data_IF_634187194390
#
_entry.id   IF_634187194390
#
_cell.length_a   1.000
_cell.length_b   1.000
_cell.length_c   1.000
_cell.angle_alpha   90.00
_cell.angle_beta   90.00
_cell.angle_gamma   90.00
#
_symmetry.space_group_name_H-M   'P 1'
#
loop_
_entity.id
_entity.type
_entity.pdbx_description
1 polymer ?
#
# COMPACT_ATOMS: atom_id res chain seq x y z
N UNK A 1 28.20 7.85 -18.95
CA UNK A 1 26.27 8.47 -19.43
C UNK A 1 25.82 6.95 -18.82
N UNK A 2 24.51 7.06 -18.17
CA UNK A 2 24.40 6.02 -17.71
C UNK A 2 22.71 6.32 -17.54
N UNK A 3 21.85 5.66 -17.73
CA UNK A 3 20.42 5.52 -17.43
C UNK A 3 20.10 5.77 -15.81
N UNK A 4 19.18 6.62 -15.05
CA UNK A 4 18.74 6.16 -13.63
C UNK A 4 17.14 5.86 -13.62
N UNK A 5 17.09 4.66 -13.44
CA UNK A 5 15.42 4.78 -13.71
C UNK A 5 14.87 4.82 -12.13
N UNK A 6 14.00 5.38 -11.68
CA UNK A 6 13.13 5.84 -10.63
C UNK A 6 11.46 5.23 -10.53
N UNK A 7 10.90 4.71 -9.82
CA UNK A 7 9.88 4.58 -9.33
C UNK A 7 9.60 5.49 -7.61
N UNK A 8 8.77 6.10 -7.91
CA UNK A 8 8.85 7.09 -6.70
C UNK A 8 7.91 6.50 -5.82
N UNK A 9 9.12 6.31 -4.44
CA UNK A 9 8.08 5.81 -2.92
C UNK A 9 7.62 6.82 -2.69
N UNK A 10 6.68 5.75 -1.64
CA UNK A 10 5.74 7.20 -0.83
C UNK A 10 6.15 8.08 0.38
N UNK A 11 5.93 9.64 0.01
CA UNK A 11 6.40 10.42 1.33
C UNK A 11 5.18 10.80 2.02
N UNK A 12 5.83 11.27 3.35
CA UNK A 12 6.68 10.41 4.11
C UNK A 12 6.88 8.94 3.89
N UNK A 13 6.27 8.29 4.01
CA UNK A 13 6.40 7.36 4.42
C UNK A 13 5.97 6.03 2.78
N UNK A 14 7.42 5.11 2.43
CA UNK A 14 7.54 4.57 1.19
C UNK A 14 6.54 3.61 0.81
N UNK A 15 5.37 3.15 1.28
CA UNK A 15 4.14 2.36 1.49
C UNK A 15 3.32 3.29 0.54
N UNK A 16 3.64 4.08 0.89
CA UNK A 16 2.10 5.39 0.20
C UNK A 16 2.87 5.79 -1.08
N UNK A 17 3.46 4.96 -1.98
CA UNK A 17 4.14 5.48 -3.63
C UNK A 17 2.61 5.84 -4.43
N UNK A 18 2.56 6.74 -4.91
CA UNK A 18 1.54 7.60 -6.04
C UNK A 18 1.56 7.16 -7.17
N UNK A 19 3.16 6.52 -7.25
CA UNK A 19 3.28 5.65 -8.62
C UNK A 19 3.01 4.28 -9.24
N UNK A 20 2.20 3.47 -8.06
CA UNK A 20 1.51 2.81 -8.11
C UNK A 20 0.25 2.85 -7.96
N UNK A 21 -0.45 2.17 -8.83
CA UNK A 21 -2.21 2.66 -8.87
C UNK A 21 -3.43 1.57 -8.97
N UNK A 22 -3.98 1.29 -8.94
CA UNK A 22 -5.13 0.47 -9.36
C UNK A 22 -5.87 0.92 -9.86
N UNK A 23 -6.41 0.28 -11.27
CA UNK A 23 -7.76 0.96 -11.56
C UNK A 23 -8.64 -0.29 -11.51
N UNK A 24 -9.98 -0.38 -10.69
CA UNK A 24 -10.81 -1.19 -10.73
C UNK A 24 -11.68 -1.21 -11.72
N UNK A 25 -12.38 -2.91 -11.81
CA UNK A 25 -13.53 -3.03 -13.09
C UNK A 25 -12.51 -3.43 -13.97
N UNK A 26 -13.40 -3.74 -15.12
CA UNK A 26 -13.30 -4.05 -16.66
C UNK A 26 -12.60 -3.15 -17.52
N UNK A 27 -12.45 -1.90 -17.58
CA UNK A 27 -11.87 -0.82 -18.36
C UNK A 27 -11.23 -0.27 -17.96
N UNK A 28 -9.31 -0.66 -18.45
CA UNK A 28 -7.89 -0.31 -17.99
C UNK A 28 -7.92 1.33 -17.36
N UNK A 29 -8.90 1.89 -18.77
CA UNK A 29 -8.82 3.75 -18.65
C UNK A 29 -10.00 4.23 -17.38
N UNK A 30 -10.36 3.13 -16.73
CA UNK A 30 -11.30 3.79 -15.87
C UNK A 30 -10.55 4.49 -14.83
N UNK A 31 -11.46 5.10 -14.15
CA UNK A 31 -10.99 6.29 -12.57
C UNK A 31 -10.10 5.08 -11.83
N UNK A 32 -8.99 5.65 -11.34
CA UNK A 32 -7.92 5.51 -10.24
C UNK A 32 -9.05 4.86 -9.04
N UNK A 33 -8.88 4.16 -8.42
CA UNK A 33 -9.48 3.51 -7.13
C UNK A 33 -8.85 2.32 -6.17
N UNK A 34 -9.81 1.61 -4.95
CA UNK A 34 -9.36 0.59 -4.04
C UNK A 34 -9.95 -0.90 -5.27
N UNK A 35 -8.39 -1.74 -4.98
CA UNK A 35 -9.10 -2.88 -5.64
C UNK A 35 -9.77 -3.53 -5.23
N UNK A 36 -11.14 -4.57 -5.85
CA UNK A 36 -12.22 -5.08 -5.61
C UNK A 36 -11.77 -6.64 -5.97
N UNK A 37 -12.69 -7.33 -4.85
CA UNK A 37 -11.85 -8.77 -4.59
C UNK A 37 -12.97 -9.36 -5.67
N UNK A 38 -12.58 -10.27 -6.33
CA UNK A 38 -13.04 -11.49 -7.40
C UNK A 38 -13.32 -10.89 -8.86
N UNK A 39 -12.88 -9.09 -8.98
CA UNK A 39 -13.05 -8.46 -10.08
C UNK A 39 -12.23 -8.03 -10.84
N UNK A 40 -11.64 -8.11 -12.16
CA UNK A 40 -10.27 -7.35 -12.68
C UNK A 40 -9.97 -6.44 -12.11
N UNK A 41 -9.03 -6.10 -12.19
CA UNK A 41 -8.42 -4.79 -10.82
C UNK A 41 -6.69 -4.66 -12.20
N UNK A 42 -6.88 -3.18 -13.02
CA UNK A 42 -5.51 -2.78 -13.64
C UNK A 42 -4.49 -2.60 -12.96
N UNK A 43 -3.31 -3.12 -12.44
CA UNK A 43 -1.94 -2.31 -12.38
C UNK A 43 -1.84 -1.05 -13.32
N UNK A 44 -1.19 0.11 -12.57
CA UNK A 44 -0.45 0.77 -13.26
C UNK A 44 1.12 1.00 -12.51
N UNK A 45 1.67 1.41 -13.05
CA UNK A 45 2.73 2.25 -12.63
C UNK A 45 3.46 3.21 -13.13
N UNK A 46 4.19 4.56 -12.34
CA UNK A 46 5.10 5.04 -12.87
C UNK A 46 6.39 5.14 -13.02
N UNK A 47 7.32 5.42 -14.42
CA UNK A 47 8.61 5.13 -14.44
C UNK A 47 9.30 6.48 -15.11
N UNK A 48 10.69 6.62 -13.95
CA UNK A 48 10.82 7.56 -14.32
C UNK A 48 12.90 7.62 -14.78
N UNK A 49 13.45 8.48 -16.02
CA UNK A 49 14.62 8.04 -16.23
C UNK A 49 15.17 9.51 -15.94
N UNK A 50 15.75 9.80 -14.79
CA UNK A 50 16.23 10.89 -14.52
C UNK A 50 18.30 11.06 -14.64
N UNK A 51 18.64 9.91 -15.36
CA UNK A 51 19.51 10.04 -15.85
C UNK A 51 20.08 10.40 -17.22
N UNK A 52 21.32 10.27 -17.94
CA UNK A 52 21.74 11.24 -18.48
C UNK A 52 21.78 10.24 -20.14
N UNK A 53 21.58 8.69 -20.44
CA UNK A 53 21.44 7.93 -21.64
C UNK A 53 19.78 7.52 -21.35
N UNK A 54 19.68 7.47 -22.58
CA UNK A 54 18.48 6.86 -22.46
C UNK A 54 18.36 4.79 -22.41
N UNK A 55 16.97 4.62 -22.04
CA UNK A 55 17.05 2.78 -21.83
C UNK A 55 16.01 2.54 -22.25
N UNK A 56 16.18 1.96 -22.98
CA UNK A 56 14.92 1.07 -24.02
C UNK A 56 14.82 0.07 -23.65
N UNK A 57 13.70 -0.26 -23.56
CA UNK A 57 12.71 -1.87 -23.42
C UNK A 57 12.79 -2.08 -21.71
N UNK A 58 12.57 -1.00 -20.98
CA UNK A 58 12.87 -1.09 -19.51
C UNK A 58 11.11 -1.63 -19.24
N UNK A 59 11.57 -2.47 -18.31
CA UNK A 59 10.31 -3.80 -17.76
C UNK A 59 10.43 -3.03 -16.61
N UNK A 60 8.70 -2.95 -16.03
CA UNK A 60 8.35 -2.94 -14.72
C UNK A 60 7.55 -3.98 -14.18
N UNK A 61 7.79 -4.98 -13.45
CA UNK A 61 7.31 -6.14 -12.80
C UNK A 61 6.24 -5.78 -11.90
N UNK A 62 5.27 -6.08 -11.63
CA UNK A 62 4.33 -6.17 -10.61
C UNK A 62 4.07 -7.29 -9.92
N UNK A 63 3.78 -7.07 -8.43
CA UNK A 63 3.67 -7.90 -7.58
C UNK A 63 2.68 -7.61 -6.12
N UNK A 64 2.59 -8.97 -6.07
CA UNK A 64 1.35 -8.47 -4.36
C UNK A 64 1.90 -8.96 -3.59
N UNK A 65 1.96 -9.22 -1.99
CA UNK A 65 2.45 -9.69 -1.12
C UNK A 65 1.56 -9.75 -0.29
N UNK A 66 1.78 -10.48 0.75
CA UNK A 66 0.68 -10.14 2.81
C UNK A 66 1.61 -9.63 2.82
N UNK A 67 0.91 -7.98 3.75
CA UNK A 67 1.34 -7.47 4.67
C UNK A 67 2.66 -7.32 5.81
N UNK A 68 3.94 -7.01 5.34
CA UNK A 68 4.85 -7.24 5.39
C UNK A 68 5.91 -5.86 5.60
N UNK A 69 6.57 -5.44 6.83
CA UNK A 69 7.62 -4.65 6.79
C UNK A 69 9.13 -4.59 5.95
N UNK A 70 8.68 -6.10 5.65
CA UNK A 70 10.01 -7.29 5.36
C UNK A 70 9.25 -7.94 4.12
N UNK A 71 9.78 -7.69 3.15
CA UNK A 71 9.05 -8.74 1.82
C UNK A 71 10.01 -9.28 0.72
N UNK A 72 10.05 -10.21 0.69
CA UNK A 72 11.05 -10.80 -0.25
C UNK A 72 10.55 -11.67 -1.38
N UNK A 73 11.24 -11.98 -2.83
CA UNK A 73 11.16 -12.55 -3.63
C UNK A 73 10.93 -13.96 -2.80
N UNK A 74 10.11 -14.27 -3.58
CA UNK A 74 9.40 -15.96 -2.95
C UNK A 74 8.30 -15.96 -1.82
N UNK A 75 7.96 -14.32 -0.95
CA UNK A 75 6.88 -14.20 -0.27
C UNK A 75 6.37 -13.68 -1.32
N UNK A 76 6.54 -12.99 -2.25
CA UNK A 76 5.32 -12.23 -3.15
C UNK A 76 5.26 -12.56 -4.26
N UNK A 77 3.50 -12.82 -4.92
CA UNK A 77 3.00 -13.48 -5.83
C UNK A 77 3.63 -11.89 -6.95
N UNK A 78 4.15 -12.50 -7.99
CA UNK A 78 4.07 -11.72 -9.34
C UNK A 78 2.68 -11.90 -10.08
N UNK A 79 2.09 -10.70 -10.70
CA UNK A 79 1.09 -10.59 -11.45
C UNK A 79 1.30 -10.51 -13.13
N UNK A 80 2.04 -10.01 -13.44
CA UNK A 80 2.64 -9.11 -14.54
C UNK A 80 3.63 -8.15 -14.66
N UNK A 81 3.73 -7.65 -16.04
CA UNK A 81 4.72 -7.24 -16.48
C UNK A 81 4.50 -5.74 -17.52
N UNK A 82 4.94 -4.50 -17.41
CA UNK A 82 4.58 -3.66 -18.54
C UNK A 82 6.01 -3.37 -18.73
N UNK A 83 6.24 -2.19 -20.38
CA UNK A 83 7.44 -1.99 -20.47
C UNK A 83 7.59 -0.67 -21.12
N UNK A 84 8.84 0.21 -21.10
CA UNK A 84 8.72 1.54 -21.59
C UNK A 84 9.62 1.75 -22.55
N UNK A 85 9.78 2.54 -23.24
CA UNK A 85 11.56 3.62 -23.91
C UNK A 85 11.52 4.62 -22.96
N UNK A 86 12.62 4.86 -22.34
CA UNK A 86 12.15 5.93 -21.72
C UNK A 86 14.04 7.15 -22.25
N UNK A 87 13.24 7.91 -22.61
CA UNK A 87 14.99 8.84 -23.06
C UNK A 87 14.96 10.02 -21.57
N UNK A 88 16.31 10.17 -21.69
CA UNK A 88 16.89 11.37 -20.81
C UNK A 88 15.89 11.94 -20.06
N UNK A 89 15.67 12.02 -19.01
CA UNK A 89 14.86 12.75 -18.17
C UNK A 89 13.15 12.71 -18.30
N UNK A 90 13.14 11.40 -19.12
CA UNK A 90 11.69 11.31 -19.78
C UNK A 90 10.67 10.58 -18.30
N UNK A 91 9.39 10.56 -18.34
CA UNK A 91 8.76 10.11 -17.61
C UNK A 91 7.21 9.47 -18.15
N UNK A 92 7.16 7.76 -17.90
CA UNK A 92 6.17 7.36 -18.82
C UNK A 92 5.30 6.43 -17.32
N UNK A 93 4.07 6.60 -17.70
CA UNK A 93 2.98 5.45 -16.99
C UNK A 93 2.90 4.45 -17.64
N UNK A 94 2.65 3.38 -17.55
CA UNK A 94 2.59 1.97 -17.87
C UNK A 94 1.81 0.98 -17.22
N UNK A 95 0.68 0.40 -17.75
CA UNK A 95 -0.40 -0.53 -17.92
C UNK A 95 0.44 -2.01 -17.47
N UNK A 96 0.24 -2.32 -16.47
CA UNK A 96 0.34 -4.25 -16.51
C UNK A 96 -0.42 -4.49 -17.50
N UNK A 97 0.35 -5.37 -18.46
CA UNK A 97 -0.41 -6.16 -19.30
C UNK A 97 -1.19 -7.38 -19.35
N UNK A 98 -1.01 -7.87 -17.57
CA UNK A 98 -1.91 -8.86 -17.22
C UNK A 98 -2.89 -8.15 -16.25
N UNK A 99 -4.28 -7.76 -16.08
CA UNK A 99 -5.55 -7.57 -15.02
C UNK A 99 -5.25 -8.27 -13.73
N UNK A 100 -5.26 -8.15 -12.39
CA UNK A 100 -4.78 -8.86 -10.74
C UNK A 100 -6.73 -8.91 -10.97
N UNK A 101 -6.52 -10.20 -10.10
CA UNK A 101 -7.73 -11.11 -9.84
C UNK A 101 -7.35 -10.76 -7.92
N UNK A 102 -7.59 -9.73 -7.18
CA UNK A 102 -7.28 -10.16 -6.27
C UNK A 102 -8.55 -10.70 -5.52
N UNK A 103 -8.16 -11.66 -4.36
CA UNK A 103 -9.07 -12.44 -3.16
C UNK A 103 -8.74 -11.61 -1.95
N UNK A 104 -10.23 -11.86 -1.35
CA UNK A 104 -9.74 -11.13 0.60
C UNK A 104 -8.64 -11.89 1.40
N UNK A 105 -7.49 -12.11 1.12
CA UNK A 105 -6.68 -12.61 2.08
C UNK A 105 -6.51 -11.28 3.28
N UNK A 106 -5.44 -12.04 4.22
CA UNK A 106 -5.36 -10.81 5.33
C UNK A 106 -6.16 -9.49 5.83
N UNK A 107 -7.47 -9.62 5.83
CA UNK A 107 -8.72 -8.84 6.06
C UNK A 107 -8.73 -7.75 4.95
N UNK A 108 -7.97 -8.39 3.26
CA UNK A 108 -8.03 -7.37 2.31
C UNK A 108 -6.61 -6.25 1.93
N UNK A 109 -5.85 -6.33 3.17
CA UNK A 109 -4.81 -5.67 3.30
C UNK A 109 -3.54 -6.43 2.59
N UNK A 110 -3.18 -5.77 1.39
CA UNK A 110 -2.18 -6.45 0.48
C UNK A 110 -1.14 -5.16 -0.12
N UNK A 111 0.12 -5.73 0.09
CA UNK A 111 1.52 -4.22 -0.76
C UNK A 111 1.62 -4.48 -1.77
N UNK A 112 1.15 -3.60 -2.55
CA UNK A 112 1.86 -3.75 -4.29
C UNK A 112 3.48 -3.12 -4.09
N UNK A 113 3.79 -3.78 -5.06
CA UNK A 113 4.78 -3.62 -5.56
C UNK A 113 5.40 -3.55 -6.80
N UNK A 114 5.88 -2.50 -7.63
CA UNK A 114 6.68 -2.35 -8.32
C UNK A 114 7.93 -2.18 -8.89
N UNK A 115 8.63 -3.05 -9.72
CA UNK A 115 10.26 -3.16 -9.82
C UNK A 115 10.44 -2.60 -11.32
N UNK A 116 11.36 -1.72 -11.56
CA UNK A 116 12.14 -1.08 -12.64
C UNK A 116 13.48 -1.81 -13.12
N UNK A 117 13.62 -2.48 -14.27
CA UNK A 117 15.20 -2.95 -14.85
C UNK A 117 14.94 -2.20 -15.99
N UNK A 118 16.14 -2.32 -16.63
CA UNK A 118 16.50 -1.86 -17.84
C UNK A 118 17.60 -1.38 -17.72
N UNK A 119 18.41 -1.44 -18.92
CA UNK A 119 19.72 -1.85 -19.48
C UNK A 119 20.20 -0.16 -18.87
N UNK A 120 21.64 0.15 -18.68
CA UNK A 120 22.19 0.83 -18.64
C UNK A 120 21.87 1.89 -17.39
N UNK A 121 21.04 0.95 -16.33
CA UNK A 121 20.82 2.01 -14.91
C UNK A 121 22.21 2.14 -14.64
N UNK A 122 22.40 3.19 -13.42
CA UNK A 122 23.44 3.03 -12.77
C UNK A 122 23.48 2.08 -11.79
N UNK A 123 22.11 1.97 -11.18
CA UNK A 123 22.63 1.16 -9.92
C UNK A 123 21.62 -0.32 -10.31
N UNK A 124 21.97 -0.95 -11.14
CA UNK A 124 21.07 -1.95 -11.97
C UNK A 124 20.86 -3.13 -10.75
N UNK A 125 19.31 -3.69 -10.93
CA UNK A 125 18.85 -4.51 -9.76
C UNK A 125 19.60 -5.93 -10.61
N UNK A 126 19.60 -6.94 -9.99
CA UNK A 126 19.60 -8.58 -10.40
C UNK A 126 18.27 -8.75 -11.04
N UNK A 127 19.39 -9.70 -12.61
CA UNK A 127 17.87 -10.10 -13.58
C UNK A 127 18.26 -11.25 -13.50
N UNK A 128 17.41 -12.56 -13.23
CA UNK A 128 15.80 -12.30 -12.63
C UNK A 128 16.59 -12.13 -11.11
N UNK A 129 15.80 -11.15 -10.37
CA UNK A 129 16.09 -11.41 -8.69
C UNK A 129 15.85 -12.31 -8.29
N UNK A 130 17.15 -12.46 -7.28
CA UNK A 130 17.72 -13.94 -6.92
C UNK A 130 16.37 -14.05 -5.66
N UNK A 131 15.69 -15.48 -5.60
CA UNK A 131 15.23 -16.25 -3.89
C UNK A 131 15.69 -15.60 -2.75
N UNK A 132 14.60 -14.65 -2.21
CA UNK A 132 14.67 -14.15 -1.05
C UNK A 132 15.60 -12.62 -0.99
N UNK A 133 15.75 -12.25 -2.24
CA UNK A 133 16.05 -10.67 -2.76
C UNK A 133 14.77 -9.79 -1.83
N UNK A 134 15.09 -8.70 -0.95
CA UNK A 134 14.17 -7.93 -0.09
C UNK A 134 13.76 -7.30 -1.41
N UNK A 135 12.44 -6.29 -1.35
CA UNK A 135 12.29 -5.47 -1.91
C UNK A 135 12.36 -4.41 -0.99
N UNK A 136 13.16 -3.45 -0.97
CA UNK A 136 13.65 -2.69 -0.32
C UNK A 136 13.49 -1.10 -1.06
N UNK A 137 12.55 -0.47 -1.00
CA UNK A 137 12.18 0.96 -1.78
C UNK A 137 13.05 2.07 -1.16
N UNK A 138 13.42 2.00 0.00
CA UNK A 138 14.38 2.88 0.69
C UNK A 138 16.17 3.33 0.32
N UNK A 139 16.01 1.52 -0.23
CA UNK A 139 17.54 1.08 -0.68
C UNK A 139 17.39 1.02 -1.98
N UNK A 140 16.54 0.99 -2.52
CA UNK A 140 16.16 0.50 -4.46
C UNK A 140 15.36 1.71 -4.90
N UNK A 141 15.63 2.71 -5.50
CA UNK A 141 14.99 3.72 -6.40
C UNK A 141 13.97 3.54 -7.62
N UNK A 142 14.55 1.84 -7.99
CA UNK A 142 14.05 1.02 -8.62
C UNK A 142 12.90 0.56 -8.21
N UNK A 143 12.57 0.28 -6.91
CA UNK A 143 10.96 -0.25 -6.11
C UNK A 143 10.29 0.68 -5.46
N UNK A 144 9.14 0.54 -5.67
CA UNK A 144 8.73 1.31 -4.76
C UNK A 144 7.31 0.47 -4.49
N UNK A 145 6.65 0.91 -3.42
CA UNK A 145 5.97 0.14 -2.38
C UNK A 145 4.47 0.57 -2.63
N UNK A 146 3.36 0.57 -2.69
CA UNK A 146 2.13 1.05 -2.24
C UNK A 146 0.56 -0.28 -1.70
N UNK A 147 0.96 0.45 -0.22
CA UNK A 147 -0.43 -0.45 0.52
C UNK A 147 -1.47 -0.32 0.00
N UNK A 148 -2.47 -1.15 -0.33
CA UNK A 148 -3.93 -1.33 -0.78
C UNK A 148 -5.19 -2.09 0.15
N UNK A 149 -6.12 -1.54 0.35
CA UNK A 149 -6.86 -1.91 0.99
C UNK A 149 -7.97 -2.83 -0.07
N UNK A 150 -7.88 -3.86 -0.55
CA UNK A 150 -9.26 -4.82 -1.36
C UNK A 150 -9.89 -4.50 -0.08
N UNK A 151 -11.33 -3.84 -1.12
CA UNK A 151 -13.08 -3.90 -0.95
C UNK A 151 -13.60 -5.13 -1.39
N UNK A 152 -14.72 -5.73 -0.56
CA UNK A 152 -15.73 -6.21 -1.26
C UNK A 152 -16.22 -5.30 -2.08
N UNK A 153 -17.26 -5.68 -2.82
CA UNK A 153 -18.56 -5.20 -4.20
C UNK A 153 -19.14 -4.77 -2.78
N UNK A 154 -19.77 -6.19 -1.65
CA UNK A 154 -20.81 -6.04 -1.09
C UNK A 154 -20.31 -4.92 0.05
N UNK A 155 -20.52 -3.67 0.68
CA UNK A 155 -20.17 -2.88 1.52
C UNK A 155 -20.97 -3.35 2.96
N UNK A 156 -20.15 -4.74 3.58
CA UNK A 156 -19.67 -4.85 5.08
C UNK A 156 -19.42 -4.28 5.56
N UNK A 157 -19.53 -4.02 7.06
CA UNK A 157 -18.77 -3.75 8.09
C UNK A 157 -17.45 -5.00 8.13
N UNK A 158 -16.38 -4.40 7.41
CA UNK A 158 -15.16 -5.51 7.51
C UNK A 158 -14.08 -5.29 8.77
N UNK A 159 -14.08 -6.54 9.06
CA UNK A 159 -12.62 -6.89 10.27
C UNK A 159 -11.46 -6.13 9.83
N UNK A 160 -11.21 -4.72 10.20
CA UNK A 160 -9.51 -4.42 9.85
C UNK A 160 -8.56 -5.04 10.87
N UNK A 161 -7.90 -6.10 9.88
CA UNK A 161 -6.61 -6.93 10.19
C UNK A 161 -5.47 -6.18 9.87
N UNK A 162 -4.55 -6.74 10.71
CA UNK A 162 -3.01 -6.01 10.07
C UNK A 162 -2.58 -7.45 10.76
N UNK A 163 -1.62 -8.06 9.92
CA UNK A 163 -0.69 -9.10 9.68
C UNK A 163 0.82 -8.70 10.32
N UNK A 164 1.59 -9.04 10.98
CA UNK A 164 2.94 -9.65 11.02
C UNK A 164 3.18 -10.34 11.22
N UNK A 165 4.39 -10.40 10.51
CA UNK A 165 4.91 -11.33 9.85
C UNK A 165 6.85 -11.72 10.33
N UNK A 166 7.17 -12.60 10.36
CA UNK A 166 8.26 -12.70 10.93
C UNK A 166 9.23 -14.19 9.27
N UNK A 167 10.18 -13.91 9.17
CA UNK A 167 11.16 -14.65 8.10
C UNK A 167 11.51 -16.10 8.68
N UNK A 168 11.47 -16.55 7.84
CA UNK A 168 11.02 -18.08 7.94
C UNK A 168 12.45 -19.03 9.09
N UNK A 169 13.37 -18.09 8.79
CA UNK A 169 14.54 -17.93 10.05
C UNK A 169 14.85 -16.94 11.10
N UNK A 170 14.00 -16.38 11.41
CA UNK A 170 14.17 -15.13 12.27
C UNK A 170 13.20 -14.59 13.06
N UNK A 171 12.85 -15.17 13.73
CA UNK A 171 11.46 -14.67 15.17
C UNK A 171 11.52 -12.64 14.99
N UNK A 172 10.98 -12.33 15.36
CA UNK A 172 10.81 -10.99 15.44
C UNK A 172 10.06 -10.40 17.09
N UNK A 173 10.65 -9.30 17.79
CA UNK A 173 9.96 -8.43 18.94
C UNK A 173 9.31 -7.10 17.80
N UNK A 174 8.56 -7.26 17.60
CA UNK A 174 8.29 -5.63 16.89
C UNK A 174 7.02 -5.08 18.31
N UNK A 175 6.70 -3.58 18.26
CA UNK A 175 5.85 -2.31 18.44
C UNK A 175 4.62 -2.10 17.42
N UNK A 176 3.30 -2.16 17.51
CA UNK A 176 2.53 -1.60 16.37
C UNK A 176 2.29 -0.03 17.38
N UNK A 177 2.12 1.24 16.66
CA UNK A 177 2.02 1.93 17.45
C UNK A 177 0.59 3.10 15.89
N UNK A 178 -0.29 3.83 16.87
CA UNK A 178 -1.18 4.62 16.25
C UNK A 178 -0.76 6.26 16.23
N UNK A 179 -0.86 6.62 14.53
CA UNK A 179 -0.48 7.85 14.69
C UNK A 179 -1.47 8.41 13.81
N UNK A 180 -2.09 9.49 14.40
CA UNK A 180 -3.31 10.36 13.57
C UNK A 180 -2.71 11.42 13.17
N UNK A 181 -3.68 12.03 12.25
CA UNK A 181 -3.18 13.18 11.26
C UNK A 181 -1.67 13.18 10.35
N UNK A 182 -1.80 14.38 9.82
CA UNK A 182 -0.95 14.51 8.59
C UNK A 182 -1.71 14.94 7.34
N UNK A 183 -1.68 14.74 6.34
CA UNK A 183 -1.65 15.28 4.94
C UNK A 183 -1.37 13.92 3.87
N UNK A 184 -2.03 13.61 3.32
CA UNK A 184 -1.59 12.87 1.91
C UNK A 184 -1.11 13.94 0.98
N UNK A 185 -0.07 13.60 0.38
CA UNK A 185 0.20 13.79 -0.98
C UNK A 185 -1.12 14.05 -2.45
N UNK A 186 -0.97 15.25 -3.34
CA UNK A 186 -2.22 15.37 -3.88
C UNK A 186 -1.97 14.24 -5.24
N UNK A 187 -1.19 14.31 -5.27
CA UNK A 187 -0.55 12.78 -6.46
C UNK A 187 -1.61 11.90 -5.61
N UNK A 188 -1.39 11.22 -4.49
CA UNK A 188 -1.80 9.96 -3.34
C UNK A 188 -3.05 9.73 -4.08
N UNK A 189 -3.82 11.36 -3.37
CA UNK A 189 -5.15 11.37 -3.25
C UNK A 189 -6.09 11.45 -4.74
N UNK A 190 -5.17 11.70 -5.62
CA UNK A 190 -5.64 11.13 -7.22
C UNK A 190 -5.74 9.82 -7.56
N UNK A 191 -4.79 8.94 -7.45
CA UNK A 191 -4.76 7.43 -7.04
C UNK A 191 -5.85 6.47 -6.29
N UNK A 192 -6.41 7.25 -5.26
CA UNK A 192 -7.94 6.91 -4.77
C UNK A 192 -9.11 7.33 -5.35
N UNK A 193 -9.20 8.55 -6.12
CA UNK A 193 -10.41 9.03 -6.78
C UNK A 193 -10.26 9.91 -5.72
N UNK A 194 -9.68 10.48 -4.60
CA UNK A 194 -10.08 11.71 -3.74
C UNK A 194 -9.74 12.85 -4.32
N UNK A 195 -9.20 12.98 -5.29
CA UNK A 195 -8.49 14.85 -5.44
C UNK A 195 -8.90 16.30 -4.64
N UNK A 196 -10.45 16.15 -4.58
CA UNK A 196 -11.22 17.45 -4.42
C UNK A 196 -11.22 17.06 -2.76
N UNK A 197 -10.67 16.07 -2.24
CA UNK A 197 -10.77 15.52 -0.80
C UNK A 197 -9.82 16.55 0.48
N UNK A 198 -10.04 17.33 1.66
CA UNK A 198 -9.51 17.89 2.35
C UNK A 198 -8.68 17.14 3.68
N UNK A 199 -8.10 17.14 4.41
CA UNK A 199 -7.60 16.91 5.55
C UNK A 199 -8.56 17.49 6.61
N UNK A 200 -9.21 17.07 7.18
CA UNK A 200 -10.32 17.36 8.28
C UNK A 200 -9.18 18.08 9.98
N UNK A 201 -9.67 19.42 10.23
CA UNK A 201 -9.00 19.88 11.00
C UNK A 201 -9.70 19.88 12.05
N UNK A 202 -10.81 18.90 12.51
CA UNK A 202 -11.77 19.06 14.01
C UNK A 202 -12.13 17.30 13.53
N UNK A 203 -11.51 16.29 12.81
CA UNK A 203 -12.09 15.05 12.66
C UNK A 203 -12.08 14.40 14.12
N UNK A 204 -12.92 14.10 14.52
CA UNK A 204 -13.26 13.14 15.78
C UNK A 204 -13.30 11.38 15.00
N UNK A 205 -12.04 10.56 15.32
CA UNK A 205 -11.71 9.30 15.22
C UNK A 205 -11.45 8.71 16.50
N UNK A 206 -12.28 7.65 17.15
CA UNK A 206 -11.56 6.64 17.89
C UNK A 206 -10.83 5.63 17.21
N UNK A 207 -9.84 5.44 18.00
CA UNK A 207 -9.01 3.71 17.40
C UNK A 207 -8.33 2.91 18.38
N UNK A 208 -8.12 1.56 18.16
CA UNK A 208 -7.47 0.93 19.18
C UNK A 208 -6.64 -0.35 18.46
N UNK A 209 -5.94 -0.77 18.95
CA UNK A 209 -5.05 -1.64 18.87
C UNK A 209 -5.99 -3.64 19.59
N UNK A 210 -6.05 -4.39 19.30
CA UNK A 210 -5.76 -5.38 20.08
C UNK A 210 -5.45 -7.00 19.52
N UNK A 211 -5.09 -8.00 20.49
CA UNK A 211 -5.15 -9.41 20.27
C UNK A 211 -6.43 -10.04 19.54
N UNK A 212 -7.38 -9.41 19.96
CA UNK A 212 -8.62 -10.53 19.80
C UNK A 212 -9.64 -9.44 19.07
N UNK A 213 -10.10 -9.90 17.70
CA UNK A 213 -11.13 -9.09 17.12
C UNK A 213 -12.62 -8.89 17.78
N UNK A 214 -12.27 -7.27 18.23
CA UNK A 214 -13.42 -6.79 18.72
C UNK A 214 -14.63 -6.09 17.94
N UNK A 215 -16.11 -6.12 18.47
CA UNK A 215 -17.13 -5.72 17.79
C UNK A 215 -18.07 -5.09 18.83
N UNK A 216 -17.35 -3.81 18.90
CA UNK A 216 -18.22 -2.42 19.64
C UNK A 216 -18.46 -2.42 20.68
N UNK A 217 -17.39 -3.32 21.64
CA UNK A 217 -17.72 -3.44 23.10
C UNK A 217 -16.99 -2.41 23.99
N UNK A 218 -16.59 -1.53 23.61
CA UNK A 218 -16.01 0.00 24.13
C UNK A 218 -14.58 -0.86 25.15
N UNK A 219 -14.37 -1.63 24.80
CA UNK A 219 -12.94 -2.56 25.49
C UNK A 219 -11.61 -1.14 25.50
N UNK A 220 -10.69 -1.06 26.23
CA UNK A 220 -9.39 -0.05 26.25
C UNK A 220 -8.69 -0.10 25.24
N UNK A 221 -8.73 0.49 23.86
CA UNK A 221 -7.92 0.48 22.61
C UNK A 221 -6.91 0.81 23.13
N UNK A 222 -5.85 0.02 23.05
CA UNK A 222 -4.10 0.15 22.93
C UNK A 222 -3.91 1.22 21.77
N UNK A 223 -3.35 2.44 22.28
CA UNK A 223 -2.41 2.89 21.45
C UNK A 223 -1.30 2.36 20.43
N UNK A 224 -0.82 1.49 21.69
CA UNK A 224 0.64 0.76 20.90
C UNK A 224 0.23 -0.62 22.13
N UNK A 225 0.95 -1.84 20.79
CA UNK A 225 0.76 -2.93 21.21
C UNK A 225 2.18 -3.79 20.71
N UNK A 226 2.44 -4.38 21.75
CA UNK A 226 3.94 -5.18 21.57
C UNK A 226 3.56 -6.44 21.29
N UNK A 227 4.08 -6.84 20.17
CA UNK A 227 4.24 -8.51 19.63
C UNK A 227 5.40 -9.60 19.55
N UNK A 228 5.45 -10.66 19.82
CA UNK A 228 6.76 -11.29 19.48
C UNK A 228 6.13 -12.76 18.23
N UNK A 229 6.97 -12.61 17.38
CA UNK A 229 6.60 -12.94 16.17
C UNK A 229 7.12 -14.08 16.27
N UNK A 230 6.66 -15.42 16.22
CA UNK A 230 7.71 -16.55 15.95
C UNK A 230 8.44 -16.75 14.38
N UNK A 231 9.16 -17.24 14.58
CA UNK A 231 10.22 -17.55 13.07
C UNK A 231 9.21 -18.17 12.22
N UNK A 232 9.31 -17.54 11.08
CA UNK A 232 8.62 -18.34 10.10
C UNK A 232 6.99 -18.34 10.60
N UNK A 233 6.67 -17.46 11.43
CA UNK A 233 4.79 -17.24 11.36
C UNK A 233 4.40 -15.86 11.44
N UNK A 234 3.05 -15.67 11.40
CA UNK A 234 2.49 -14.63 11.81
C UNK A 234 0.94 -13.88 12.30
N UNK A 235 1.46 -13.08 13.18
CA UNK A 235 0.57 -13.20 14.14
C UNK A 235 -0.72 -11.37 13.57
N UNK A 236 -1.98 -12.02 13.52
CA UNK A 236 -2.89 -11.44 13.14
C UNK A 236 -2.86 -9.98 14.13
N UNK A 237 -3.36 -8.69 14.27
CA UNK A 237 -4.01 -7.60 15.04
C UNK A 237 -4.86 -6.80 14.70
N UNK A 238 -5.77 -6.46 15.28
CA UNK A 238 -7.22 -6.13 14.70
C UNK A 238 -7.59 -5.03 15.25
N UNK A 239 -7.66 -3.62 14.30
CA UNK A 239 -8.22 -2.26 14.42
C UNK A 239 -9.26 -2.52 14.70
N UNK A 240 -9.50 -1.81 15.49
CA UNK A 240 -10.57 -0.74 16.23
C UNK A 240 -10.90 0.43 15.90
N UNK A 241 -12.05 0.65 14.35
CA UNK A 241 -11.41 2.41 13.99
C UNK A 241 -13.51 2.86 13.94
N UNK A 242 -13.42 4.06 14.36
CA UNK A 242 -14.61 4.75 14.54
C UNK A 242 -14.55 6.38 14.22
N UNK A 243 -15.19 6.34 13.47
CA UNK A 243 -15.41 7.97 12.94
C UNK A 243 -16.93 8.88 13.45
N UNK A 244 -16.49 9.28 14.68
CA UNK A 244 -17.48 9.93 15.51
C UNK A 244 -18.02 11.04 14.69
N UNK A 245 -17.59 11.76 13.78
CA UNK A 245 -17.51 13.16 13.70
C UNK A 245 -16.54 13.46 12.23
N UNK A 246 -16.66 13.47 10.72
CA UNK A 246 -16.10 13.93 9.51
C UNK A 246 -17.17 14.75 8.60
N UNK A 247 -16.75 15.88 8.25
CA UNK A 247 -16.98 16.53 7.52
C UNK A 247 -17.24 15.72 5.77
N UNK A 248 -18.36 16.61 5.10
CA UNK A 248 -17.82 16.35 3.27
C UNK A 248 -16.97 16.90 3.31
N UNK A 249 -16.55 15.81 2.21
CA UNK A 249 -15.24 16.34 1.46
C UNK A 249 -14.38 16.49 2.24
N UNK A 250 -13.85 16.11 3.28
CA UNK A 250 -13.22 15.74 4.42
C UNK A 250 -12.67 14.98 4.68
N UNK A 251 -11.29 14.09 4.64
CA UNK A 251 -10.30 13.23 5.59
C UNK A 251 -9.88 13.12 6.44
N UNK A 252 -9.86 12.41 7.44
CA UNK A 252 -9.34 11.88 8.31
C UNK A 252 -7.71 10.80 8.33
N UNK A 253 -6.94 10.75 8.87
CA UNK A 253 -5.81 10.20 8.35
C UNK A 253 -5.26 8.94 9.79
N UNK A 254 -4.96 8.28 9.99
CA UNK A 254 -4.92 7.22 10.94
C UNK A 254 -3.69 6.19 10.25
N UNK A 255 -2.57 5.99 11.12
CA UNK A 255 -1.28 5.30 10.66
C UNK A 255 -1.20 4.21 11.88
N UNK A 256 -1.28 2.78 11.40
CA UNK A 256 -0.59 1.59 12.18
C UNK A 256 0.94 1.53 11.49
N UNK A 257 1.84 2.38 12.57
CA UNK A 257 2.93 1.74 12.38
C UNK A 257 3.79 0.83 12.73
N UNK A 258 4.24 -0.19 12.47
CA UNK A 258 5.20 -1.51 12.48
C UNK A 258 6.65 -0.66 12.89
N UNK A 259 7.60 -0.67 14.43
CA UNK A 259 8.82 -0.68 14.70
C UNK A 259 9.33 -1.70 15.23
N UNK A 260 10.80 -1.63 15.24
CA UNK A 260 11.62 -2.52 15.70
C UNK A 260 12.73 -1.64 16.61
N UNK A 261 13.04 -1.98 17.48
CA UNK A 261 14.15 -1.23 18.24
C UNK A 261 14.14 0.41 17.89
N UNK A 262 13.36 0.81 18.24
CA UNK A 262 12.90 2.19 17.87
C UNK A 262 12.98 2.84 16.23
N UNK A 263 12.83 1.95 15.50
CA UNK A 263 12.80 1.83 13.89
C UNK A 263 11.52 1.49 13.15
N UNK A 264 10.78 2.24 12.48
CA UNK A 264 10.11 1.90 11.19
C UNK A 264 10.42 1.12 10.10
N UNK A 265 9.83 0.03 10.53
CA UNK A 265 9.85 -1.53 9.68
C UNK A 265 8.69 -1.22 8.42
N UNK A 266 7.75 -0.77 8.55
CA UNK A 266 6.78 -0.57 7.97
C UNK A 266 5.33 -0.25 8.45
N UNK A 267 4.42 -0.50 8.08
CA UNK A 267 2.91 0.17 8.50
C UNK A 267 1.72 0.54 7.50
N UNK A 268 0.39 1.00 7.64
CA UNK A 268 -0.19 0.94 7.21
C UNK A 268 -0.85 1.96 7.28
N UNK A 269 -1.50 2.82 6.20
CA UNK A 269 -2.25 4.00 5.92
C UNK A 269 -4.16 4.14 5.94
N UNK A 270 -4.45 3.95 6.57
CA UNK A 270 -6.15 3.96 6.89
C UNK A 270 -6.50 5.48 6.27
N UNK A 271 -7.22 5.85 5.45
CA UNK A 271 -7.72 7.14 5.19
C UNK A 271 -9.27 6.90 5.32
N UNK A 272 -9.58 7.86 6.15
CA UNK A 272 -11.28 7.62 6.62
C UNK A 272 -11.71 8.74 6.03
N UNK A 273 -13.25 8.56 5.62
CA UNK A 273 -13.89 9.35 4.50
C UNK A 273 -15.11 9.22 4.88
N UNK A 274 -15.85 10.04 5.20
CA UNK A 274 -17.82 10.35 5.50
C UNK A 274 -18.40 9.58 4.36
N UNK A 275 -19.29 8.68 4.47
CA UNK A 275 -20.19 8.50 3.22
C UNK A 275 -20.45 9.46 2.63
N UNK A 276 -20.85 9.94 1.35
CA UNK A 276 -21.52 11.01 0.62
C UNK A 276 -22.32 10.73 0.68
N UNK A 277 -23.25 9.84 1.18
CA UNK A 277 -25.00 9.73 1.57
C UNK A 277 -24.69 10.48 2.98
N UNK A 278 -25.10 11.77 2.87
CA UNK A 278 -25.93 12.55 4.46
C UNK A 278 -27.33 12.00 4.32
N UNK A 279 -27.52 10.75 3.94
CA UNK A 279 -29.14 10.13 4.39
C UNK A 279 -29.02 9.44 5.16
N UNK A 280 -29.17 9.62 6.30
CA UNK A 280 -29.73 9.17 7.94
C UNK A 280 -30.60 7.93 7.06
N UNK A 281 -29.85 6.37 6.85
CA UNK A 281 -31.06 5.57 6.76
C UNK A 281 -32.51 5.58 8.05
N UNK A 282 -33.37 6.61 7.67
CA UNK A 282 -34.56 6.28 8.48
C UNK A 282 -34.99 4.76 8.43
N UNK A 283 -34.53 3.94 9.09
CA UNK A 283 -35.41 2.95 9.65
C UNK A 283 -36.64 3.10 10.04
N UNK A 284 -37.83 2.79 8.83
CA UNK A 284 -39.19 2.94 9.63
C UNK A 284 -39.40 1.37 9.44
#
# INVERSE_FOLDING_TARGET
MSAHLIIEDGQPWWWDSADIWVVPGNDPNGPPGAPVAGSSNYLWGRVHNTGSSASNGVRVDFYWADPSGLIAVGAATAIGSAFADLAPGATQEVLCLVPWFPVIVNGGHECLLAVAHGAGDINPLPEPLPNGFLFQPQQHEQIAQRNVQVVQAARRAQMLSITVAALARQARKVELHLERGGELAARLLATLGLEKWQPAKEASISAGLSHEPHCNDGTAEEQTLALDVPRGQAVAVYLSLRANKLPPYQYALLRVLETQDGKVMGGNTYLIVGSEDGREEQTS
#
